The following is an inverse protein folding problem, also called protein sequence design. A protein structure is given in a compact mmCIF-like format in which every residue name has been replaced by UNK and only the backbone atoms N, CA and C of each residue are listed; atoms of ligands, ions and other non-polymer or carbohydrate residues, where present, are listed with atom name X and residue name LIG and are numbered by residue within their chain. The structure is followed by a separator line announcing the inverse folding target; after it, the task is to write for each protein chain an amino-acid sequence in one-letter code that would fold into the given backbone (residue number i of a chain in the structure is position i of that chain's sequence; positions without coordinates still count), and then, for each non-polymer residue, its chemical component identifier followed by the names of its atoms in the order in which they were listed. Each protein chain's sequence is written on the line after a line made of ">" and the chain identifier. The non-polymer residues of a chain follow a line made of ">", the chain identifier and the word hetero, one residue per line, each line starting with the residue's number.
data_IF_427094101301
#
_entry.id   IF_427094101301
#
_cell.length_a   1.000
_cell.length_b   1.000
_cell.length_c   1.000
_cell.angle_alpha   90.00
_cell.angle_beta   90.00
_cell.angle_gamma   90.00
#
_symmetry.space_group_name_H-M   'P 1'
#
loop_
_entity.id
_entity.type
_entity.pdbx_description
1 polymer ?
#
# COMPACT_ATOMS: atom_id res chain seq x y z
N UNK A 1 15.21 17.59 -6.14
CA UNK A 1 14.79 17.37 -4.51
C UNK A 1 16.07 16.40 -4.27
N UNK A 2 16.73 16.06 -3.39
CA UNK A 2 17.52 14.98 -3.00
C UNK A 2 16.82 14.33 -1.41
N UNK A 3 15.62 12.96 -1.85
CA UNK A 3 15.22 12.43 -0.27
C UNK A 3 15.91 11.55 0.48
N UNK A 4 16.62 11.72 1.42
CA UNK A 4 17.36 11.04 2.24
C UNK A 4 16.83 10.97 3.82
N UNK A 5 16.18 9.15 3.28
CA UNK A 5 16.03 8.57 4.57
C UNK A 5 17.13 7.20 5.62
N UNK A 6 18.29 8.06 5.64
CA UNK A 6 19.16 7.15 6.07
C UNK A 6 18.87 7.02 7.87
N UNK A 7 18.98 5.97 8.52
CA UNK A 7 18.80 6.07 9.79
C UNK A 7 17.37 5.73 9.97
N UNK A 8 16.54 5.59 8.82
CA UNK A 8 15.01 5.58 9.21
C UNK A 8 14.77 3.85 8.78
N UNK A 9 13.94 2.93 9.67
CA UNK A 9 13.40 1.58 9.37
C UNK A 9 12.34 1.94 8.62
N UNK A 10 11.70 1.39 7.32
CA UNK A 10 10.78 0.97 6.39
C UNK A 10 9.81 -0.44 6.86
N UNK A 11 8.75 -0.56 7.54
CA UNK A 11 8.12 -1.71 7.06
C UNK A 11 7.16 -2.02 5.91
N UNK A 12 7.08 -2.60 4.50
CA UNK A 12 5.97 -2.58 3.70
C UNK A 12 5.41 -3.54 3.38
N UNK A 13 4.31 -3.17 2.90
CA UNK A 13 3.29 -4.94 3.19
C UNK A 13 3.01 -4.90 1.91
N UNK A 14 2.59 -6.03 1.30
CA UNK A 14 2.79 -6.84 0.08
C UNK A 14 3.89 -6.42 -1.08
N UNK A 15 5.04 -6.38 -0.46
CA UNK A 15 6.14 -5.90 -0.96
C UNK A 15 7.23 -7.44 -2.06
N UNK A 16 6.44 -8.41 -1.96
CA UNK A 16 6.91 -9.03 -3.07
C UNK A 16 7.14 -8.97 -4.12
N UNK A 17 6.08 -7.79 -4.96
CA UNK A 17 5.66 -7.84 -6.56
C UNK A 17 5.06 -6.64 -6.49
N UNK A 18 4.69 -6.05 -7.36
CA UNK A 18 4.43 -4.96 -8.07
C UNK A 18 4.79 -3.39 -7.52
N UNK A 19 3.56 -2.98 -7.09
CA UNK A 19 3.76 -1.35 -6.04
C UNK A 19 4.65 -1.42 -4.90
N UNK A 20 3.80 -2.29 -4.15
CA UNK A 20 4.72 -2.33 -2.54
C UNK A 20 6.64 -2.87 -2.94
N UNK A 21 6.71 -4.11 -3.99
CA UNK A 21 8.16 -4.02 -4.41
C UNK A 21 9.09 -2.73 -5.10
N UNK A 22 8.14 -1.93 -5.78
CA UNK A 22 9.05 -1.10 -6.35
C UNK A 22 9.06 0.25 -4.90
N UNK A 23 7.99 0.78 -4.09
CA UNK A 23 8.23 1.32 -2.69
C UNK A 23 9.28 0.87 -2.09
N UNK A 24 9.43 -0.43 -1.87
CA UNK A 24 10.47 -1.23 -0.51
C UNK A 24 12.00 -1.17 -1.57
N UNK A 25 12.16 -0.66 -2.82
CA UNK A 25 13.00 -0.39 -4.04
C UNK A 25 13.70 1.16 -3.80
N UNK A 26 12.37 1.78 -3.59
CA UNK A 26 12.44 3.45 -4.03
C UNK A 26 13.24 3.75 -2.16
N UNK A 27 12.34 3.47 -1.15
CA UNK A 27 12.63 3.42 -0.10
C UNK A 27 14.32 2.98 0.77
N UNK A 28 14.53 2.05 -0.01
CA UNK A 28 16.12 1.61 0.21
C UNK A 28 17.01 2.47 -0.50
N UNK A 29 16.75 2.96 -2.30
CA UNK A 29 17.67 3.40 -2.27
C UNK A 29 17.74 4.87 -2.19
N UNK A 30 16.94 5.58 -1.17
CA UNK A 30 16.99 6.22 -0.70
C UNK A 30 17.16 6.69 0.94
N UNK A 31 18.02 5.58 1.14
CA UNK A 31 18.69 5.51 2.41
C UNK A 31 18.06 4.59 3.61
N UNK A 32 16.75 4.15 3.44
CA UNK A 32 16.16 3.79 4.62
C UNK A 32 16.42 1.84 4.90
N UNK A 33 16.60 1.54 6.22
CA UNK A 33 16.30 0.10 6.18
C UNK A 33 14.83 -0.53 6.02
N UNK A 34 14.72 -1.36 5.36
CA UNK A 34 13.53 -1.84 4.56
C UNK A 34 13.38 -3.37 5.11
N UNK A 35 11.99 -3.48 5.93
CA UNK A 35 11.62 -4.89 5.99
C UNK A 35 10.88 -4.99 5.04
N UNK A 36 10.30 -6.37 4.29
CA UNK A 36 9.74 -6.87 3.31
C UNK A 36 8.50 -7.55 4.11
N UNK A 37 7.11 -7.10 3.94
CA UNK A 37 6.26 -8.34 4.41
C UNK A 37 5.31 -8.67 2.98
N UNK A 38 5.41 -10.03 2.69
CA UNK A 38 4.38 -10.83 1.80
C UNK A 38 4.47 -12.35 1.80
N UNK A 39 4.07 -12.89 1.87
CA UNK A 39 3.70 -14.80 1.46
C UNK A 39 4.71 -15.16 0.79
N UNK A 40 5.68 -14.95 0.20
CA UNK A 40 6.85 -15.53 -1.12
C UNK A 40 8.02 -15.48 -0.58
N UNK A 41 8.46 -16.33 0.24
CA UNK A 41 9.83 -16.18 1.09
C UNK A 41 11.19 -15.84 -0.09
N UNK A 42 10.89 -16.71 -0.75
CA UNK A 42 12.12 -16.81 -2.08
C UNK A 42 11.95 -15.56 -2.58
N UNK A 43 11.03 -14.81 -3.27
CA UNK A 43 11.11 -13.33 -4.05
C UNK A 43 11.44 -12.33 -2.45
N UNK A 44 11.18 -12.29 -1.31
CA UNK A 44 11.62 -11.24 -0.64
C UNK A 44 12.89 -11.47 -0.22
N UNK A 45 13.21 -12.71 0.06
CA UNK A 45 14.63 -13.15 -0.28
C UNK A 45 16.04 -12.70 -1.46
N UNK A 46 15.24 -12.62 -2.45
CA UNK A 46 16.07 -12.62 -3.79
C UNK A 46 16.18 -10.50 -3.98
N UNK A 47 14.73 -10.43 -3.17
CA UNK A 47 14.86 -8.78 -3.57
C UNK A 47 15.71 -8.06 -2.12
N UNK A 48 15.62 -8.51 -0.78
CA UNK A 48 16.57 -8.05 -0.32
C UNK A 48 18.09 -7.85 -0.44
N UNK A 49 18.70 -9.62 -1.20
CA UNK A 49 19.84 -9.18 -1.95
C UNK A 49 20.44 -8.33 -2.48
N UNK A 50 19.32 -7.74 -3.59
CA UNK A 50 19.33 -7.19 -4.41
C UNK A 50 19.23 -5.35 -4.05
N UNK A 51 19.20 -5.41 -2.69
CA UNK A 51 18.66 -3.77 -1.89
C UNK A 51 19.96 -3.38 -1.76
N UNK A 52 20.16 -1.73 -2.12
CA UNK A 52 21.38 -1.13 -1.47
C UNK A 52 21.50 -1.08 -0.40
N UNK A 53 23.22 -0.96 0.13
CA UNK A 53 23.36 -0.93 1.10
C UNK A 53 24.91 -0.23 1.34
N UNK A 54 24.80 0.84 0.48
CA UNK A 54 26.22 1.82 0.90
C UNK A 54 25.77 2.63 1.54
N UNK A 55 24.48 2.85 2.15
CA UNK A 55 24.26 4.44 3.31
C UNK A 55 24.60 3.81 4.92
N UNK A 56 24.65 2.33 4.90
CA UNK A 56 24.44 1.49 6.08
C UNK A 56 23.08 1.26 6.29
N UNK A 57 22.14 1.06 5.23
CA UNK A 57 20.99 0.02 5.93
C UNK A 57 20.99 -1.59 6.10
N UNK A 58 20.26 -1.73 6.70
CA UNK A 58 20.15 -3.20 7.19
C UNK A 58 18.36 -3.75 6.52
N UNK A 59 18.26 -4.55 5.33
CA UNK A 59 17.28 -5.06 5.26
C UNK A 59 16.83 -6.31 5.16
N UNK A 60 15.50 -6.68 5.47
CA UNK A 60 14.74 -7.95 5.83
C UNK A 60 13.76 -8.11 5.39
N UNK A 61 13.02 -9.29 5.67
CA UNK A 61 11.55 -9.83 5.43
C UNK A 61 11.11 -10.51 6.42
N UNK A 62 9.91 -10.30 6.52
CA UNK A 62 8.93 -11.50 7.46
C UNK A 62 8.10 -11.89 6.65
N UNK A 63 7.77 -13.05 6.45
CA UNK A 63 6.94 -13.97 6.10
C UNK A 63 5.65 -14.00 6.62
N UNK A 64 4.31 -13.26 6.04
CA UNK A 64 2.82 -13.26 6.41
C UNK A 64 1.85 -13.48 5.42
N UNK A 65 1.07 -14.25 6.04
CA UNK A 65 -0.43 -14.28 5.38
C UNK A 65 -1.44 -12.97 6.10
N UNK A 66 -1.46 -12.14 5.36
CA UNK A 66 -3.07 -10.93 5.68
C UNK A 66 -3.82 -11.50 5.54
N UNK A 67 -4.70 -12.75 5.03
CA UNK A 67 -5.83 -13.26 5.21
C UNK A 67 -6.20 -13.94 6.58
N UNK A 68 -4.98 -14.09 7.70
CA UNK A 68 -5.17 -15.69 8.60
C UNK A 68 -4.96 -14.00 9.58
N UNK A 69 -5.38 -13.14 9.72
CA UNK A 69 -5.21 -12.44 11.00
C UNK A 69 -4.71 -12.86 12.38
N UNK A 70 -5.35 -13.98 13.10
CA UNK A 70 -4.51 -14.50 14.00
C UNK A 70 -2.95 -14.44 14.13
N UNK A 71 -2.44 -15.32 12.98
CA UNK A 71 -1.53 -15.57 12.73
C UNK A 71 -0.40 -14.47 12.26
N UNK A 72 -1.02 -13.26 11.93
CA UNK A 72 -0.60 -12.36 11.28
C UNK A 72 -0.20 -11.79 12.70
N UNK A 73 -1.12 -11.25 13.40
CA UNK A 73 -1.07 -10.63 14.93
C UNK A 73 0.13 -11.22 15.59
N UNK A 74 -0.14 -12.16 15.45
CA UNK A 74 1.45 -12.91 16.40
C UNK A 74 2.90 -13.05 15.97
N UNK A 75 2.57 -12.77 14.81
CA UNK A 75 4.33 -12.21 14.07
C UNK A 75 4.35 -10.93 13.83
N UNK A 76 3.09 -10.45 13.81
CA UNK A 76 3.71 -8.88 14.12
C UNK A 76 3.88 -8.19 15.31
N UNK A 77 3.19 -8.91 16.35
CA UNK A 77 3.71 -8.76 18.18
C UNK A 77 5.01 -8.88 18.15
N UNK A 78 5.58 -10.13 17.75
CA UNK A 78 6.88 -11.01 17.89
C UNK A 78 7.96 -9.87 16.84
N UNK A 79 7.62 -9.22 16.01
CA UNK A 79 8.62 -8.68 14.84
C UNK A 79 8.46 -7.24 16.35
N UNK A 80 7.31 -6.62 16.61
CA UNK A 80 7.49 -4.91 17.30
C UNK A 80 8.10 -5.05 18.83
N UNK A 81 7.94 -6.31 18.98
CA UNK A 81 9.03 -6.72 20.21
C UNK A 81 10.25 -6.71 20.26
N UNK A 82 11.17 -6.57 19.01
CA UNK A 82 12.51 -6.61 18.85
C UNK A 82 12.95 -5.28 17.61
N UNK A 83 11.62 -4.69 17.18
CA UNK A 83 12.16 -4.03 16.19
C UNK A 83 11.41 -2.19 16.25
N UNK A 84 11.80 -1.38 15.90
CA UNK A 84 11.04 -0.34 15.73
C UNK A 84 11.08 0.09 14.35
N UNK A 85 9.60 1.21 13.73
CA UNK A 85 9.22 1.71 13.11
C UNK A 85 9.33 2.59 12.46
N UNK A 86 9.43 3.31 11.92
CA UNK A 86 9.54 4.90 11.09
C UNK A 86 8.64 5.12 10.10
N UNK A 87 8.93 4.41 9.25
CA UNK A 87 7.43 4.36 8.10
C UNK A 87 7.19 3.25 8.04
N UNK A 88 5.56 3.29 7.98
CA UNK A 88 4.59 2.07 7.45
C UNK A 88 4.44 2.45 6.06
N UNK A 89 4.11 1.16 5.47
CA UNK A 89 3.44 0.92 4.27
C UNK A 89 2.26 -0.10 4.77
N UNK A 90 1.05 0.43 4.82
CA UNK A 90 -0.08 -0.31 4.61
C UNK A 90 -0.59 -0.89 3.26
N UNK A 91 0.11 -1.61 2.49
CA UNK A 91 -0.51 -2.40 1.40
C UNK A 91 -0.73 -3.56 1.35
N UNK A 92 -1.69 -4.37 0.91
CA UNK A 92 -1.79 -5.92 0.39
C UNK A 92 -2.74 -5.94 -0.55
N UNK A 93 -2.76 -7.10 -0.61
CA UNK A 93 -3.91 -7.68 -2.04
C UNK A 93 -4.74 -7.23 -1.73
N UNK A 94 -5.51 -6.82 -3.26
CA UNK A 94 -7.28 -6.44 -3.26
C UNK A 94 -7.86 -7.75 -2.86
N UNK A 95 -8.84 -8.15 -2.34
CA UNK A 95 -9.75 -8.97 -2.55
C UNK A 95 -10.28 -9.60 -3.43
N UNK A 96 -10.95 -10.68 -3.96
CA UNK A 96 -11.30 -11.22 -4.81
C UNK A 96 -12.29 -10.00 -5.67
N UNK A 97 -12.75 -9.47 -7.02
CA UNK A 97 -14.37 -9.20 -8.12
C UNK A 97 -14.85 -9.29 -7.67
N UNK A 98 -15.86 -8.78 -7.58
CA UNK A 98 -17.54 -9.02 -7.36
C UNK A 98 -18.36 -8.19 -7.06
N UNK A 99 -19.58 -8.14 -7.69
CA UNK A 99 -20.49 -6.90 -7.11
C UNK A 99 -20.96 -7.15 -6.02
N UNK A 100 -22.00 -6.12 -5.22
CA UNK A 100 -22.40 -6.03 -4.19
C UNK A 100 -23.11 -7.25 -4.10
N UNK A 101 -23.74 -7.73 -4.78
CA UNK A 101 -24.82 -8.78 -4.95
C UNK A 101 -24.25 -10.32 -4.89
N UNK A 102 -22.89 -10.13 -4.93
CA UNK A 102 -22.37 -11.34 -5.45
C UNK A 102 -21.32 -12.05 -4.28
N UNK A 103 -21.21 -11.00 -3.39
CA UNK A 103 -19.93 -11.09 -2.03
C UNK A 103 -21.07 -11.07 -0.56
N UNK A 104 -20.81 -12.51 -0.34
CA UNK A 104 -21.43 -12.59 1.04
C UNK A 104 -20.81 -12.05 2.28
N UNK A 105 -21.10 -12.26 3.29
CA UNK A 105 -20.91 -12.04 4.82
C UNK A 105 -19.71 -12.62 5.08
N UNK A 106 -19.16 -13.64 4.61
CA UNK A 106 -17.79 -14.99 5.02
C UNK A 106 -16.51 -13.87 4.16
N UNK A 107 -16.94 -13.72 3.16
CA UNK A 107 -16.35 -12.77 2.08
C UNK A 107 -16.00 -11.22 2.66
N UNK A 108 -16.77 -10.54 2.94
CA UNK A 108 -16.62 -9.41 4.04
C UNK A 108 -15.95 -8.99 4.56
N UNK A 109 -15.81 -10.47 5.67
CA UNK A 109 -15.43 -10.60 6.93
C UNK A 109 -13.73 -11.10 6.57
N UNK A 110 -13.28 -11.62 5.36
CA UNK A 110 -12.23 -12.08 4.87
C UNK A 110 -11.78 -10.56 4.53
N UNK A 111 -12.34 -10.21 3.72
CA UNK A 111 -11.56 -8.54 3.27
C UNK A 111 -11.35 -7.16 3.86
N UNK A 112 -12.35 -7.18 5.32
CA UNK A 112 -12.23 -6.69 6.10
C UNK A 112 -10.80 -6.79 7.30
N UNK A 113 -10.50 -8.51 7.36
CA UNK A 113 -9.34 -8.97 8.08
C UNK A 113 -8.12 -8.18 7.49
N UNK A 114 -7.91 -8.47 6.05
CA UNK A 114 -7.24 -8.02 4.95
C UNK A 114 -6.85 -6.63 4.69
N UNK A 115 -7.76 -6.02 4.73
CA UNK A 115 -7.83 -4.42 4.20
C UNK A 115 -7.81 -3.63 4.98
N UNK A 116 -8.67 -3.71 6.10
CA UNK A 116 -8.79 -2.65 7.52
C UNK A 116 -8.08 -3.10 8.44
N UNK A 117 -7.83 -4.73 9.03
CA UNK A 117 -8.17 -4.97 10.25
C UNK A 117 -6.43 -4.70 10.74
N UNK A 118 -5.87 -5.44 9.62
CA UNK A 118 -4.37 -5.86 9.75
C UNK A 118 -3.56 -4.43 9.30
N UNK A 119 -4.01 -2.86 8.82
CA UNK A 119 -3.96 -1.95 8.62
C UNK A 119 -3.61 -1.17 9.41
N UNK A 120 -4.80 -1.37 10.41
CA UNK A 120 -5.02 -1.04 12.47
C UNK A 120 -4.16 -1.19 13.26
N UNK A 121 -4.05 -2.98 13.34
CA UNK A 121 -3.40 -3.41 14.12
C UNK A 121 -2.06 -2.88 13.89
N UNK A 122 -1.55 -2.69 12.98
CA UNK A 122 0.17 -2.76 12.78
C UNK A 122 0.50 -1.36 12.55
N UNK A 123 -0.32 -0.26 12.39
CA UNK A 123 -0.53 1.07 12.87
C UNK A 123 -0.07 1.42 14.32
N UNK A 124 -1.39 0.90 14.99
CA UNK A 124 -1.03 0.82 16.65
C UNK A 124 0.03 0.57 16.93
N UNK A 125 0.61 -0.50 16.40
CA UNK A 125 2.22 -1.43 16.96
C UNK A 125 3.26 -0.29 16.93
N UNK A 126 3.61 0.30 15.84
CA UNK A 126 4.30 1.52 15.28
C UNK A 126 4.13 2.90 15.60
N UNK A 127 3.30 3.11 15.86
CA UNK A 127 2.58 4.44 17.19
C UNK A 127 3.33 4.22 18.18
N UNK A 128 3.77 3.46 19.01
CA UNK A 128 4.34 3.12 20.55
C UNK A 128 5.96 3.95 20.52
N UNK A 129 6.92 3.48 18.71
CA UNK A 129 7.92 3.75 18.55
C UNK A 129 7.78 5.16 18.17
N UNK A 130 7.07 5.83 17.15
CA UNK A 130 6.21 6.88 16.33
C UNK A 130 6.56 7.79 17.68
N UNK A 131 5.52 8.27 18.39
CA UNK A 131 5.10 8.56 19.11
C UNK A 131 6.67 8.96 20.56
N UNK A 132 7.27 7.83 20.83
CA UNK A 132 8.27 7.86 21.82
C UNK A 132 9.66 9.39 20.93
N UNK A 133 9.86 8.73 19.89
CA UNK A 133 10.54 9.53 19.12
C UNK A 133 9.84 10.93 18.27
N UNK A 134 8.80 11.28 18.81
CA UNK A 134 8.16 12.51 17.78
C UNK A 134 8.04 12.45 16.77
N UNK A 135 8.59 11.26 15.65
CA UNK A 135 8.51 10.97 14.30
C UNK A 135 7.55 9.71 13.77
N UNK A 136 7.10 9.91 12.92
CA UNK A 136 6.24 8.56 12.01
C UNK A 136 6.15 9.42 10.49
N UNK A 137 6.11 8.12 9.87
CA UNK A 137 5.13 8.68 8.69
C UNK A 137 4.21 6.67 7.87
N UNK A 138 3.02 7.15 8.68
CA UNK A 138 2.13 6.16 7.98
C UNK A 138 1.36 6.31 6.63
N UNK A 139 1.79 5.17 5.59
CA UNK A 139 1.02 5.48 4.40
C UNK A 139 0.27 4.55 3.96
N UNK A 140 -1.28 4.72 3.68
CA UNK A 140 -2.32 3.71 3.42
C UNK A 140 -2.65 3.81 1.68
N UNK A 141 -2.01 2.61 0.94
CA UNK A 141 -2.25 2.36 -0.17
C UNK A 141 -4.18 1.83 -0.62
N UNK A 142 -4.35 2.98 -0.88
CA UNK A 142 -5.73 2.77 -1.03
C UNK A 142 -6.53 2.94 -2.61
N UNK A 143 -7.42 2.85 -2.98
CA UNK A 143 -8.01 3.11 -4.75
C UNK A 143 -8.46 4.36 -5.15
N UNK A 144 -8.56 4.96 -6.15
CA UNK A 144 -9.37 5.43 -6.88
C UNK A 144 -11.24 5.64 -6.56
N UNK A 145 -11.15 4.29 -6.24
CA UNK A 145 -12.78 3.38 -6.39
C UNK A 145 -13.35 3.87 -4.51
N UNK A 146 -12.67 4.51 -3.94
CA UNK A 146 -13.04 5.19 -2.74
C UNK A 146 -14.09 6.50 -3.00
N UNK A 147 -13.50 7.05 -4.02
CA UNK A 147 -14.53 8.39 -5.02
C UNK A 147 -15.30 7.97 -5.97
N UNK A 148 -14.52 7.04 -6.76
CA UNK A 148 -15.53 6.78 -7.64
C UNK A 148 -15.96 4.55 -7.39
N UNK A 149 -16.93 4.66 -7.07
CA UNK A 149 -16.66 3.04 -6.66
C UNK A 149 -17.01 2.42 -8.34
N UNK A 150 -16.24 1.27 -8.14
CA UNK A 150 -16.20 0.55 -9.61
C UNK A 150 -17.79 -0.76 -8.85
N UNK A 151 -18.06 -1.19 -9.63
CA UNK A 151 -19.54 -2.16 -9.30
C UNK A 151 -18.83 -3.21 -8.87
N UNK A 152 -17.27 -4.10 -9.82
CA UNK A 152 -17.37 -5.07 -9.48
C UNK A 152 -15.92 -5.37 -8.39
N UNK A 153 -15.91 -4.58 -7.58
CA UNK A 153 -15.07 -3.97 -6.79
C UNK A 153 -15.55 -3.93 -5.36
N UNK A 154 -16.73 -4.14 -4.86
CA UNK A 154 -17.82 -3.60 -3.52
C UNK A 154 -16.84 -3.90 -2.80
N UNK A 155 -16.63 -4.87 -2.39
CA UNK A 155 -15.72 -5.17 -1.05
C UNK A 155 -14.43 -4.37 -0.93
N UNK A 156 -13.91 -3.98 -1.65
CA UNK A 156 -12.67 -3.25 -2.06
C UNK A 156 -13.25 -1.74 -1.89
N UNK A 157 -13.90 -1.44 -2.88
CA UNK A 157 -14.70 0.30 -2.51
C UNK A 157 -14.49 0.85 -0.87
N UNK A 158 -15.56 -0.59 -0.39
CA UNK A 158 -16.39 -0.29 1.09
C UNK A 158 -14.46 -0.30 2.16
N UNK A 159 -14.30 -1.20 2.08
CA UNK A 159 -13.07 -1.64 3.04
C UNK A 159 -12.11 -0.49 2.85
N UNK A 160 -11.73 0.01 1.38
CA UNK A 160 -10.70 1.07 0.77
C UNK A 160 -11.24 2.24 1.76
N UNK A 161 -12.48 2.61 1.53
CA UNK A 161 -13.34 4.06 1.95
C UNK A 161 -13.10 3.62 3.22
N UNK A 162 -13.11 3.11 4.23
CA UNK A 162 -13.43 2.57 5.91
C UNK A 162 -11.61 3.16 6.25
N UNK A 163 -10.80 2.12 5.59
CA UNK A 163 -9.64 2.17 5.64
C UNK A 163 -8.80 4.07 5.77
N UNK A 164 -9.66 4.70 4.46
CA UNK A 164 -9.35 6.11 4.21
C UNK A 164 -9.83 7.27 5.46
N UNK A 165 -11.23 6.61 6.07
CA UNK A 165 -11.83 7.63 6.95
C UNK A 165 -11.20 7.36 8.43
N UNK A 166 -10.89 5.81 8.45
CA UNK A 166 -10.31 5.66 9.94
C UNK A 166 -8.50 6.57 9.77
N UNK A 167 -8.19 6.33 8.58
CA UNK A 167 -6.65 7.45 8.43
C UNK A 167 -6.92 8.33 8.79
N UNK A 168 -8.20 9.26 8.48
CA UNK A 168 -8.54 10.84 8.41
C UNK A 168 -8.11 11.08 9.88
N UNK A 169 -9.11 10.41 10.88
CA UNK A 169 -9.41 10.54 12.29
C UNK A 169 -8.12 10.51 12.91
N UNK A 170 -7.51 9.07 12.50
CA UNK A 170 -5.98 9.07 13.59
C UNK A 170 -5.01 10.12 13.08
N UNK A 171 -4.93 10.08 11.83
CA UNK A 171 -3.91 11.68 11.27
C UNK A 171 -4.37 13.07 12.14
N UNK A 172 -5.57 13.23 12.54
CA UNK A 172 -5.53 14.25 13.30
C UNK A 172 -5.32 14.06 15.04
N UNK A 173 -5.50 12.74 15.55
CA UNK A 173 -4.77 12.55 16.92
C UNK A 173 -3.06 12.53 16.64
N UNK A 174 -2.88 12.02 15.76
CA UNK A 174 -1.04 11.68 16.03
C UNK A 174 -0.72 13.01 15.79
N UNK A 175 -0.94 13.90 14.30
CA UNK A 175 -0.21 15.12 14.46
C UNK A 175 0.88 15.90 15.10
N UNK A 176 0.61 15.86 16.62
CA UNK A 176 0.94 17.13 17.58
C UNK A 176 2.22 15.84 17.68
N UNK A 177 2.46 15.22 17.64
CA UNK A 177 3.35 14.21 17.45
C UNK A 177 4.71 13.97 16.51
N UNK A 178 4.36 15.09 15.33
CA UNK A 178 5.17 15.12 14.20
C UNK A 178 4.79 13.62 13.74
N UNK A 179 3.88 13.08 13.36
CA UNK A 179 3.32 12.29 12.68
C UNK A 179 2.50 12.60 12.05
N UNK A 180 2.38 11.51 10.33
CA UNK A 180 1.83 12.48 9.34
C UNK A 180 1.68 10.81 8.95
N UNK A 181 -0.03 10.70 8.60
CA UNK A 181 -0.73 9.76 8.14
C UNK A 181 -1.69 10.47 6.38
N UNK A 182 -1.03 9.77 5.65
CA UNK A 182 -1.69 9.89 4.16
C UNK A 182 -2.17 8.98 3.11
N UNK A 183 -3.20 9.01 2.51
CA UNK A 183 -3.99 7.93 1.65
C UNK A 183 -3.45 8.10 0.51
N UNK A 184 -3.24 7.10 -0.59
CA UNK A 184 -2.70 7.16 -2.31
C UNK A 184 -4.32 6.51 -2.40
N UNK A 185 -4.63 7.23 -2.91
CA UNK A 185 -5.84 6.50 -4.05
C UNK A 185 -5.14 6.32 -5.29
N UNK A 186 -4.51 5.13 -5.69
CA UNK A 186 -4.32 4.23 -6.56
C UNK A 186 -5.54 3.94 -7.76
N UNK A 187 -4.51 4.77 -8.65
CA UNK A 187 -5.53 4.83 -10.67
C UNK A 187 -5.03 2.92 -11.12
N UNK A 188 -4.51 3.09 -12.29
CA UNK A 188 -4.12 1.72 -12.77
C UNK A 188 -2.93 2.00 -13.45
N UNK A 189 -1.84 1.06 -12.91
CA UNK A 189 -0.54 0.68 -12.40
C UNK A 189 -0.08 -0.89 -13.41
N UNK A 190 0.62 -0.71 -13.90
CA UNK A 190 1.44 -2.17 -14.34
C UNK A 190 1.64 -3.02 -13.38
N UNK A 191 0.91 -3.34 -13.65
CA UNK A 191 1.44 -5.02 -11.74
C UNK A 191 0.49 -5.99 -12.70
N UNK A 192 1.20 -7.05 -12.05
CA UNK A 192 0.06 -8.56 -12.46
C UNK A 192 -1.32 -8.88 -12.06
N UNK A 193 -1.19 -7.73 -10.59
CA UNK A 193 -2.61 -7.38 -9.96
C UNK A 193 -3.39 -6.89 -11.26
N UNK A 194 -3.23 -5.59 -11.90
CA UNK A 194 -3.76 -5.57 -13.26
C UNK A 194 -4.17 -6.01 -14.77
N UNK A 195 -3.01 -6.84 -14.46
CA UNK A 195 -2.64 -8.21 -15.19
C UNK A 195 -4.13 -9.09 -15.30
N UNK A 196 -4.56 -9.34 -13.94
CA UNK A 196 -5.50 -10.25 -13.72
C UNK A 196 -6.69 -9.64 -13.87
N UNK A 197 -6.69 -8.85 -13.47
CA UNK A 197 -8.25 -8.29 -13.84
C UNK A 197 -8.66 -7.78 -15.53
N UNK A 198 -7.42 -7.31 -15.68
CA UNK A 198 -8.11 -7.27 -17.35
C UNK A 198 -8.42 -8.48 -17.66
N UNK A 199 -7.44 -9.47 -17.64
CA UNK A 199 -7.59 -10.61 -17.92
C UNK A 199 -8.74 -11.60 -17.88
N UNK A 200 -9.12 -11.66 -16.79
CA UNK A 200 -10.54 -12.20 -16.10
C UNK A 200 -11.83 -11.11 -16.15
N UNK A 201 -11.44 -9.58 -16.68
CA UNK A 201 -12.85 -8.80 -17.53
C UNK A 201 -13.09 -9.38 -18.88
N UNK A 202 -11.85 -9.74 -19.28
CA UNK A 202 -11.44 -10.16 -20.98
C UNK A 202 -12.65 -11.58 -21.29
N UNK A 203 -11.89 -12.27 -20.67
CA UNK A 203 -12.72 -13.08 -20.52
C UNK A 203 -14.27 -13.72 -20.59
N UNK A 204 -14.70 -12.60 -19.47
CA UNK A 204 -16.21 -12.61 -19.18
C UNK A 204 -16.95 -11.71 -20.33
N UNK A 205 -15.93 -10.95 -20.94
CA UNK A 205 -16.74 -10.18 -22.33
C UNK A 205 -16.54 -10.80 -23.41
N UNK A 206 -15.85 -12.10 -23.61
CA UNK A 206 -15.35 -12.78 -24.77
C UNK A 206 -14.86 -12.03 -25.79
N UNK A 207 -13.50 -11.15 -25.05
CA UNK A 207 -12.49 -10.02 -25.75
C UNK A 207 -10.96 -10.71 -25.33
N UNK A 208 -10.37 -9.92 -26.56
CA UNK A 208 -8.37 -10.04 -25.76
C UNK A 208 -8.16 -9.38 -24.69
N UNK A 209 -7.49 -9.99 -23.86
CA UNK A 209 -6.88 -8.90 -22.90
C UNK A 209 -6.25 -7.79 -23.65
N UNK A 210 -5.19 -7.75 -24.83
CA UNK A 210 -5.23 -6.60 -24.58
C UNK A 210 -6.36 -5.47 -25.05
N UNK A 211 -7.07 -5.61 -26.07
CA UNK A 211 -8.36 -4.83 -26.24
C UNK A 211 -8.86 -4.51 -24.40
N UNK A 212 -9.01 -5.31 -23.74
CA UNK A 212 -9.25 -4.83 -22.18
C UNK A 212 -8.31 -3.51 -21.69
N UNK A 213 -7.43 -3.92 -22.09
CA UNK A 213 -6.26 -2.76 -21.69
C UNK A 213 -6.01 -1.61 -22.46
N UNK A 214 -6.25 -1.80 -23.66
CA UNK A 214 -6.65 -0.57 -24.91
C UNK A 214 -7.43 0.41 -24.06
N UNK A 215 -9.02 -0.31 -23.70
CA UNK A 215 -9.84 0.39 -23.66
C UNK A 215 -9.52 0.90 -22.19
N UNK A 216 -8.65 0.71 -20.76
CA UNK A 216 -8.60 0.85 -19.65
C UNK A 216 -7.65 1.89 -20.44
N UNK A 217 -6.80 2.25 -20.75
CA UNK A 217 -5.58 3.45 -21.17
C UNK A 217 -6.46 4.33 -21.91
N UNK A 218 -7.17 4.23 -22.83
CA UNK A 218 -8.23 5.39 -23.57
C UNK A 218 -9.18 5.71 -22.15
N UNK A 219 -9.46 5.08 -21.31
CA UNK A 219 -9.91 5.83 -19.98
C UNK A 219 -9.45 6.80 -19.41
N UNK A 220 -7.91 6.77 -19.06
CA UNK A 220 -6.84 7.90 -18.66
C UNK A 220 -6.29 8.89 -19.50
N UNK A 221 -6.74 10.34 -18.90
CA UNK A 221 -6.56 11.26 -19.61
C UNK A 221 -4.86 11.43 -20.00
N UNK A 222 -4.09 10.78 -19.52
CA UNK A 222 -2.66 10.69 -20.27
C UNK A 222 -2.47 9.47 -20.63
N UNK A 223 -3.36 8.85 -21.50
CA UNK A 223 -3.29 7.76 -22.53
C UNK A 223 -2.42 6.18 -22.38
N UNK A 224 -2.15 6.16 -21.01
CA UNK A 224 -1.59 5.57 -20.65
C UNK A 224 -1.72 4.50 -19.24
N UNK A 225 -1.09 3.48 -18.56
CA UNK A 225 -1.14 2.99 -17.22
C UNK A 225 -0.07 3.46 -17.05
N UNK A 226 0.15 3.68 -15.10
CA UNK A 226 0.96 4.56 -14.61
C UNK A 226 2.31 3.40 -14.25
N UNK A 227 3.36 3.38 -14.20
CA UNK A 227 4.62 2.58 -13.66
C UNK A 227 4.41 2.67 -12.15
N UNK A 228 4.90 1.76 -11.35
CA UNK A 228 5.11 1.27 -10.04
C UNK A 228 6.13 2.00 -9.56
N UNK A 229 7.40 2.30 -10.48
CA UNK A 229 8.10 3.12 -9.55
C UNK A 229 7.54 4.99 -9.78
N UNK A 230 6.62 5.18 -10.75
CA UNK A 230 5.68 6.30 -10.46
C UNK A 230 5.24 6.80 -9.31
N UNK A 231 4.44 5.47 -8.93
CA UNK A 231 3.81 5.10 -7.44
C UNK A 231 4.73 5.57 -5.94
N UNK A 232 6.29 4.62 -6.26
CA UNK A 232 7.20 4.85 -5.57
C UNK A 232 7.76 6.37 -5.41
N UNK A 233 7.62 7.53 -6.05
CA UNK A 233 8.53 8.51 -5.90
C UNK A 233 7.35 9.15 -5.21
N UNK A 234 5.84 9.02 -5.07
CA UNK A 234 5.36 9.82 -4.08
C UNK A 234 5.58 8.99 -2.99
N UNK A 235 5.19 7.56 -2.79
CA UNK A 235 5.32 7.62 -1.61
C UNK A 235 6.87 7.73 -1.07
N UNK A 236 7.50 7.57 -1.17
CA UNK A 236 9.26 8.19 -0.81
C UNK A 236 8.99 9.57 -0.87
N UNK A 237 8.52 10.49 -1.16
CA UNK A 237 7.97 12.37 -0.91
C UNK A 237 7.26 11.88 0.23
N UNK A 238 6.17 11.47 0.58
CA UNK A 238 5.18 11.34 1.69
C UNK A 238 5.97 10.76 2.55
N UNK A 239 6.98 9.53 2.63
CA UNK A 239 7.90 9.31 4.01
C UNK A 239 8.99 10.47 3.86
N UNK A 240 9.28 11.32 3.60
CA UNK A 240 10.31 12.23 3.88
C UNK A 240 9.87 13.37 4.66
N UNK A 241 11.13 14.25 5.22
CA UNK A 241 11.32 15.52 5.66
C UNK A 241 10.28 16.66 5.04
N UNK A 242 11.17 16.33 3.71
CA UNK A 242 9.38 17.74 2.70
C UNK A 242 8.78 17.18 2.86
N UNK A 243 7.52 16.75 3.12
CA UNK A 243 6.03 16.07 3.74
C UNK A 243 5.60 16.57 4.84
N UNK A 244 6.72 17.06 6.11
CA UNK A 244 6.38 16.98 7.34
C UNK A 244 4.64 18.05 7.39
N UNK A 245 4.27 18.54 6.67
CA UNK A 245 3.22 19.17 6.56
C UNK A 245 2.24 18.63 5.93
N UNK A 246 2.26 17.43 5.88
CA UNK A 246 1.05 16.81 4.29
C UNK A 246 0.21 15.68 5.48
N UNK A 247 -0.68 15.99 6.05
CA UNK A 247 -1.43 14.73 6.97
C UNK A 247 -2.66 14.77 6.80
N UNK A 248 -3.71 13.85 6.57
CA UNK A 248 -4.88 13.55 6.66
C UNK A 248 -5.35 13.43 5.38
N UNK A 249 -4.36 13.39 4.31
CA UNK A 249 -5.10 13.81 3.23
C UNK A 249 -4.92 12.35 2.09
N UNK A 250 -5.61 12.67 1.16
CA UNK A 250 -5.62 11.44 -0.13
C UNK A 250 -5.40 11.70 -1.46
N UNK A 251 -4.68 11.32 -1.64
CA UNK A 251 -4.02 11.97 -3.08
C UNK A 251 -4.28 11.01 -3.81
N UNK A 252 -4.58 11.13 -5.17
CA UNK A 252 -5.05 10.29 -6.26
C UNK A 252 -3.79 10.63 -6.65
N UNK A 253 -2.94 9.06 -7.66
CA UNK A 253 -2.45 8.87 -8.65
C UNK A 253 -2.67 7.92 -9.74
N UNK A 254 -3.22 8.81 -10.61
CA UNK A 254 -4.10 7.84 -11.36
C UNK A 254 -3.88 8.39 -13.01
N UNK A 255 -3.37 9.57 -13.52
CA UNK A 255 -3.27 9.96 -14.57
C UNK A 255 -4.41 10.71 -15.04
N UNK A 256 -4.94 11.52 -14.23
CA UNK A 256 -6.36 12.04 -14.30
C UNK A 256 -7.61 11.17 -14.41
N UNK A 257 -7.92 10.04 -13.97
CA UNK A 257 -8.90 9.47 -14.52
C UNK A 257 -10.02 9.24 -13.66
N UNK A 258 -9.85 9.74 -12.59
CA UNK A 258 -10.65 10.68 -11.35
C UNK A 258 -11.39 11.82 -11.93
N UNK A 259 -12.61 11.83 -11.97
CA UNK A 259 -13.64 12.85 -12.04
C UNK A 259 -13.76 14.01 -11.49
N UNK A 260 -13.87 13.55 -10.10
CA UNK A 260 -14.47 13.66 -8.78
C UNK A 260 -13.41 14.32 -8.05
N UNK A 261 -13.58 15.28 -7.42
CA UNK A 261 -12.29 16.40 -6.60
C UNK A 261 -12.03 16.04 -5.55
#
# INVERSE_FOLDING_TARGET
>A
MEILLTGKNALVGGSSKGIGRAIAERLAASGASVTLMARSEDLMARIVESLPTDKGQSHGYLVVNFSDFPAYKAQMDAFFAKNTVDILINNTQGPAAGSALEKGIEECQTAFDLLFKCAVYTSNLALTAMQKNSWGRIINVASITVREPLNYLALSNSLRSALVSWGKSLAIDIAKDNITLNSILTGYFDTERLTQLYTQKAEKMNVTAEKVRGDMEAQVPMQRIGDPEEYANLVCFLASQQASYITGTSIPIDGGLLKSY
#
